data_IF_103679510244
#
_entry.id   IF_103679510244
#
_cell.length_a   1.000
_cell.length_b   1.000
_cell.length_c   1.000
_cell.angle_alpha   90.00
_cell.angle_beta   90.00
_cell.angle_gamma   90.00
#
_symmetry.space_group_name_H-M   'P 1'
#
loop_
_entity.id
_entity.type
_entity.pdbx_description
1 polymer ?
#
# COMPACT_ATOMS: atom_id res chain seq x y z
N UNK A 1 -25.09 24.91 0.80
CA UNK A 1 -26.21 24.85 1.66
C UNK A 1 -26.52 23.70 2.01
N UNK A 2 -26.50 23.37 2.82
CA UNK A 2 -26.77 21.57 3.52
C UNK A 2 -27.76 20.51 2.66
N UNK A 3 -27.01 19.16 2.55
CA UNK A 3 -27.97 18.60 3.12
C UNK A 3 -26.29 16.94 3.64
N UNK A 4 -26.43 16.59 4.48
CA UNK A 4 -25.52 15.45 4.55
C UNK A 4 -26.18 14.06 4.23
N UNK A 5 -25.24 13.41 3.46
CA UNK A 5 -25.45 11.98 2.68
C UNK A 5 -24.52 11.15 3.09
N UNK A 6 -24.38 10.89 3.82
CA UNK A 6 -23.12 9.18 3.91
C UNK A 6 -23.43 8.44 3.48
N UNK A 7 -23.02 8.30 1.74
CA UNK A 7 -23.35 7.10 0.71
C UNK A 7 -22.57 6.16 1.32
N UNK A 8 -22.58 5.26 2.15
CA UNK A 8 -22.23 3.78 2.60
C UNK A 8 -22.38 3.29 1.07
N UNK A 9 -21.21 2.82 0.64
CA UNK A 9 -20.72 1.58 -1.35
C UNK A 9 -21.30 0.80 -0.37
N UNK A 10 -22.47 0.62 -1.44
CA UNK A 10 -22.80 -0.89 -1.08
C UNK A 10 -22.16 -1.89 -1.32
N UNK A 11 -22.04 -2.96 -0.12
CA UNK A 11 -21.15 -3.83 -0.13
C UNK A 11 -21.86 -5.41 -1.00
N UNK A 12 -21.32 -5.08 -2.26
CA UNK A 12 -21.81 -6.48 -3.14
C UNK A 12 -21.08 -7.25 -1.98
N UNK A 13 -22.06 -8.42 -2.28
CA UNK A 13 -22.36 -9.57 -1.41
C UNK A 13 -21.15 -10.71 -1.26
N UNK A 14 -20.24 -11.02 -0.30
CA UNK A 14 -19.12 -11.70 0.01
C UNK A 14 -19.63 -12.77 0.10
N UNK A 15 -20.29 -13.58 -0.83
CA UNK A 15 -21.08 -14.64 -0.44
C UNK A 15 -20.55 -15.94 -0.85
N UNK A 16 -19.51 -16.02 -1.02
CA UNK A 16 -18.62 -17.33 -2.02
C UNK A 16 -17.25 -17.43 -1.94
N UNK A 17 -16.38 -16.91 -0.59
CA UNK A 17 -15.18 -17.41 -0.24
C UNK A 17 -15.26 -18.26 0.93
N UNK A 18 -15.00 -19.92 0.69
CA UNK A 18 -15.01 -20.85 1.58
C UNK A 18 -13.85 -20.77 2.58
N UNK A 19 -14.08 -21.75 3.93
CA UNK A 19 -13.54 -21.35 5.28
C UNK A 19 -12.09 -21.31 5.18
N UNK A 20 -10.99 -21.15 4.37
CA UNK A 20 -10.05 -21.57 4.57
C UNK A 20 -8.85 -20.28 4.27
N UNK A 21 -9.73 -19.00 3.96
CA UNK A 21 -9.27 -17.62 3.74
C UNK A 21 -9.78 -16.73 4.91
N UNK A 22 -9.52 -16.53 6.37
CA UNK A 22 -9.58 -15.98 7.53
C UNK A 22 -8.15 -14.88 7.61
N UNK A 23 -7.92 -14.63 6.23
CA UNK A 23 -7.33 -13.04 6.90
C UNK A 23 -8.64 -12.31 7.04
N UNK A 24 -8.44 -11.43 7.60
CA UNK A 24 -9.65 -10.42 8.04
C UNK A 24 -9.08 -9.83 6.65
N UNK A 25 -9.74 -9.51 5.56
CA UNK A 25 -9.60 -8.71 4.15
C UNK A 25 -9.84 -7.50 4.64
N UNK A 26 -8.83 -6.43 4.85
CA UNK A 26 -8.92 -5.09 5.05
C UNK A 26 -9.17 -4.94 3.95
N UNK A 27 -10.89 -3.27 4.57
CA UNK A 27 -11.20 -3.17 3.54
C UNK A 27 -10.24 -1.52 2.87
N UNK A 28 -10.11 -1.60 1.71
CA UNK A 28 -9.45 -0.85 1.08
C UNK A 28 -10.23 -0.03 -0.46
N UNK A 29 -10.26 1.17 -0.17
CA UNK A 29 -11.02 2.12 -0.93
C UNK A 29 -10.24 1.99 -2.04
N UNK A 30 -11.29 2.54 -3.20
CA UNK A 30 -10.90 2.01 -4.46
C UNK A 30 -9.98 3.62 -5.05
N UNK A 31 -8.57 3.07 -6.18
CA UNK A 31 -7.70 4.18 -5.70
C UNK A 31 -6.88 4.84 -4.73
N UNK A 32 -6.76 4.17 -4.18
CA UNK A 32 -5.68 4.95 -2.83
C UNK A 32 -4.10 4.30 -2.63
N UNK A 33 -3.40 4.38 -2.72
CA UNK A 33 -2.21 3.99 -2.93
C UNK A 33 -1.87 4.77 -2.08
N UNK A 34 -1.80 5.97 -1.42
CA UNK A 34 -1.74 6.66 -0.63
C UNK A 34 -2.24 6.08 0.96
N UNK A 35 -2.87 5.11 0.60
CA UNK A 35 -3.34 3.80 1.81
C UNK A 35 -2.67 2.58 2.05
N UNK A 36 -2.23 2.44 0.69
CA UNK A 36 -0.89 0.89 0.31
C UNK A 36 0.21 1.12 0.67
N UNK A 37 0.86 0.28 1.43
CA UNK A 37 1.92 0.57 2.33
C UNK A 37 3.13 0.08 1.43
N UNK A 38 2.66 -0.72 0.96
CA UNK A 38 3.63 -1.03 -0.89
C UNK A 38 3.85 0.46 -1.90
N UNK A 39 2.61 1.16 -1.89
CA UNK A 39 2.90 1.89 -2.84
C UNK A 39 3.81 3.66 -2.24
N UNK A 40 3.00 3.54 -0.93
CA UNK A 40 3.86 4.65 -0.27
C UNK A 40 5.14 4.71 0.65
N UNK A 41 5.99 3.53 0.65
CA UNK A 41 6.90 2.89 1.35
C UNK A 41 7.47 2.09 0.57
N UNK A 42 7.33 0.68 0.58
CA UNK A 42 8.00 0.09 -0.18
C UNK A 42 8.71 0.47 -1.61
N UNK A 43 7.96 0.52 -2.46
CA UNK A 43 8.03 0.92 -4.05
C UNK A 43 8.93 2.37 -4.10
N UNK A 44 8.37 3.25 -3.39
CA UNK A 44 9.09 4.30 -3.01
C UNK A 44 10.78 4.01 -2.71
N UNK A 45 11.01 3.49 -2.29
CA UNK A 45 12.36 3.35 -2.13
C UNK A 45 13.25 2.29 -3.05
N UNK A 46 12.20 1.37 -3.45
CA UNK A 46 13.01 0.24 -5.03
C UNK A 46 13.13 1.39 -6.14
N UNK A 47 12.24 2.35 -6.08
CA UNK A 47 12.37 3.13 -7.06
C UNK A 47 13.33 4.22 -6.92
N UNK A 48 13.68 4.94 -5.84
CA UNK A 48 14.82 5.21 -5.57
C UNK A 48 16.17 4.75 -5.93
N UNK A 49 15.85 3.43 -5.69
CA UNK A 49 17.72 2.30 -5.48
C UNK A 49 17.50 2.06 -7.57
N UNK A 50 16.36 1.92 -8.13
CA UNK A 50 16.63 1.17 -9.49
C UNK A 50 16.80 2.90 -10.26
N UNK A 51 16.55 3.84 -9.61
CA UNK A 51 16.75 5.33 -10.53
C UNK A 51 17.70 5.00 -11.01
N UNK A 52 18.19 5.35 -12.59
CA UNK A 52 19.36 5.26 -13.22
C UNK A 52 20.40 4.39 -13.50
N UNK A 53 19.65 2.76 -13.05
CA UNK A 53 20.42 2.05 -13.34
C UNK A 53 19.40 1.53 -14.45
N UNK A 54 20.70 0.90 -15.35
CA UNK A 54 19.71 0.21 -16.93
C UNK A 54 20.72 -1.51 -16.72
N UNK A 55 19.62 -2.07 -17.26
CA UNK A 55 20.30 -3.76 -17.41
C UNK A 55 20.00 -4.48 -18.23
N UNK A 56 20.92 -5.44 -18.42
CA UNK A 56 21.08 -5.89 -19.65
C UNK A 56 20.37 -7.08 -20.17
N UNK A 57 19.43 -7.58 -19.30
CA UNK A 57 18.19 -8.80 -19.10
C UNK A 57 17.57 -8.45 -17.86
N UNK A 58 16.42 -9.09 -18.09
CA UNK A 58 15.25 -9.64 -17.18
C UNK A 58 16.10 -10.49 -15.84
N UNK A 59 16.71 -11.30 -16.08
CA UNK A 59 17.85 -12.07 -15.16
C UNK A 59 18.76 -11.18 -14.42
N UNK A 60 19.51 -10.15 -14.50
CA UNK A 60 20.13 -9.04 -13.98
C UNK A 60 19.21 -8.20 -13.17
N UNK A 61 18.09 -7.88 -13.93
CA UNK A 61 17.11 -7.12 -13.08
C UNK A 61 16.70 -7.68 -11.61
N UNK A 62 16.45 -9.49 -11.83
CA UNK A 62 15.48 -9.95 -10.94
C UNK A 62 16.78 -10.45 -10.16
N UNK A 63 17.73 -10.75 -10.20
CA UNK A 63 18.72 -10.86 -9.24
C UNK A 63 19.11 -9.63 -8.31
N UNK A 64 19.17 -8.40 -8.95
CA UNK A 64 19.65 -7.03 -8.76
C UNK A 64 18.47 -6.72 -7.47
N UNK A 65 17.07 -6.57 -7.77
CA UNK A 65 15.77 -6.95 -7.03
C UNK A 65 16.00 -7.76 -5.77
N UNK A 66 15.99 -9.13 -5.98
CA UNK A 66 16.44 -10.01 -5.51
C UNK A 66 17.36 -9.98 -4.02
N UNK A 67 18.75 -9.32 -4.33
CA UNK A 67 19.36 -9.06 -3.52
C UNK A 67 18.99 -7.57 -2.40
N UNK A 68 18.45 -6.63 -3.40
CA UNK A 68 18.08 -5.37 -2.59
C UNK A 68 17.61 -5.65 -1.61
N UNK A 69 16.21 -6.82 -1.83
CA UNK A 69 15.30 -7.40 -0.79
C UNK A 69 15.56 -7.64 0.22
N UNK A 70 17.09 -8.66 -0.32
CA UNK A 70 17.37 -9.48 1.15
C UNK A 70 18.50 -8.37 2.10
N UNK A 71 18.72 -7.47 0.98
CA UNK A 71 20.08 -6.27 1.99
C UNK A 71 19.22 -5.28 2.65
N UNK A 72 17.64 -5.23 2.39
CA UNK A 72 16.99 -4.31 2.99
C UNK A 72 16.83 -5.12 4.82
N UNK A 73 17.09 -3.78 5.50
CA UNK A 73 16.83 -4.51 6.95
C UNK A 73 15.43 -4.77 7.21
N UNK A 74 14.57 -5.75 6.78
CA UNK A 74 13.58 -6.20 6.66
C UNK A 74 12.63 -5.66 7.86
N UNK A 75 12.74 -6.09 9.02
CA UNK A 75 12.15 -6.23 9.94
C UNK A 75 11.50 -4.76 10.76
N UNK A 76 12.45 -4.18 10.49
CA UNK A 76 12.29 -2.66 11.05
C UNK A 76 11.82 -1.60 10.05
N UNK A 77 12.09 -1.94 8.91
CA UNK A 77 11.77 -1.38 7.59
C UNK A 77 10.13 -1.60 7.34
N UNK A 78 9.83 -2.40 7.23
CA UNK A 78 8.61 -3.16 7.21
C UNK A 78 7.60 -2.97 8.13
N UNK A 79 7.67 -2.83 9.65
CA UNK A 79 7.04 -2.22 11.06
C UNK A 79 6.88 -0.46 10.40
N UNK A 80 8.13 -0.10 10.26
CA UNK A 80 7.89 0.93 9.78
C UNK A 80 6.45 1.31 8.73
N UNK A 81 6.94 1.22 7.69
CA UNK A 81 5.82 1.53 6.42
C UNK A 81 4.24 0.69 7.32
N UNK A 82 3.90 -0.19 8.20
CA UNK A 82 2.85 -0.92 8.55
C UNK A 82 1.93 0.07 9.52
N UNK A 83 3.33 0.46 10.75
CA UNK A 83 3.07 2.00 11.77
C UNK A 83 2.66 3.11 10.36
N UNK A 84 3.58 3.38 9.55
CA UNK A 84 2.63 4.82 9.06
C UNK A 84 1.22 5.17 8.63
N UNK A 85 0.59 3.29 8.23
CA UNK A 85 -0.42 3.43 8.17
C UNK A 85 -1.84 4.08 8.89
N UNK A 86 -1.42 3.60 9.61
CA UNK A 86 -2.51 3.74 11.06
C UNK A 86 -2.26 5.82 11.05
N UNK A 87 -0.95 6.35 10.92
CA UNK A 87 -0.66 7.99 10.38
C UNK A 87 -1.59 7.99 9.27
N UNK A 88 -1.69 7.49 8.43
CA UNK A 88 -2.35 8.14 7.33
C UNK A 88 -3.54 7.88 7.05
N UNK A 89 -4.07 6.67 7.40
CA UNK A 89 -5.56 6.56 7.78
C UNK A 89 -6.52 7.51 8.73
N UNK A 90 -5.43 8.23 9.88
CA UNK A 90 -6.06 9.39 10.44
C UNK A 90 -5.86 10.83 9.15
N UNK A 91 -5.06 11.04 8.92
CA UNK A 91 -4.99 12.01 7.97
C UNK A 91 -5.74 11.94 6.98
N UNK A 92 -6.02 11.36 6.20
CA UNK A 92 -7.59 10.85 5.32
C UNK A 92 -8.37 11.36 6.23
N UNK A 93 -9.06 10.38 6.98
CA UNK A 93 -10.36 11.02 7.74
C UNK A 93 -10.37 12.65 8.06
N UNK A 94 -9.08 13.41 8.50
CA UNK A 94 -9.11 14.67 8.61
C UNK A 94 -9.51 15.36 7.26
N UNK A 95 -8.82 14.94 6.35
CA UNK A 95 -9.34 15.98 5.19
C UNK A 95 -10.50 15.27 4.60
N UNK A 96 -11.07 14.17 5.00
CA UNK A 96 -12.33 13.99 4.35
C UNK A 96 -12.71 12.83 3.32
N UNK A 97 -11.73 11.93 3.35
CA UNK A 97 -11.25 11.23 2.66
C UNK A 97 -10.41 11.77 0.92
N UNK A 98 -9.70 13.09 1.04
CA UNK A 98 -9.32 13.11 -0.19
C UNK A 98 -7.72 12.54 0.28
N UNK A 99 -7.22 12.97 -1.07
CA UNK A 99 -5.82 12.45 -1.16
C UNK A 99 -5.11 12.80 -0.02
N UNK A 100 -3.87 12.50 0.28
CA UNK A 100 -2.64 12.75 1.23
C UNK A 100 -1.18 12.79 0.76
N UNK A 101 -1.18 13.63 0.72
CA UNK A 101 0.71 14.03 0.59
C UNK A 101 1.86 12.82 0.38
N UNK A 102 2.61 12.77 0.12
CA UNK A 102 3.82 11.42 0.43
C UNK A 102 4.47 11.99 1.30
#
# INVERSE_FOLDING_TARGET
>A
FNKPGGHCIQTKDCSRISAAQFTPLFDHPPYSPDLAPNDFHLFLKLKEFLRGKCFGSDEELENTVTTWFSELVAEEYYDMGIRKLVNRYGKCLNVGGDYIEK
#
